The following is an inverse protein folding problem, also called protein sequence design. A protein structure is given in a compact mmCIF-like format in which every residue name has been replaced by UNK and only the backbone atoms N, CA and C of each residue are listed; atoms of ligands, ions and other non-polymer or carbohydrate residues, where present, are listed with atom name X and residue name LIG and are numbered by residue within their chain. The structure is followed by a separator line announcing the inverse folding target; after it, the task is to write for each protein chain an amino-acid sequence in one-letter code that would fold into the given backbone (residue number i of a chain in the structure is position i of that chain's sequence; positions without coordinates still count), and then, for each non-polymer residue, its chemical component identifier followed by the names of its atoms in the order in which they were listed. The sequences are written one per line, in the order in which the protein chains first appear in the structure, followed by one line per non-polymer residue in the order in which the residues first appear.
data_IF_929272821413
#
_entry.id   IF_929272821413
#
_cell.length_a   1.000
_cell.length_b   1.000
_cell.length_c   1.000
_cell.angle_alpha   90.00
_cell.angle_beta   90.00
_cell.angle_gamma   90.00
#
_symmetry.space_group_name_H-M   'P 1'
#
loop_
_entity.id
_entity.type
_entity.pdbx_description
1 polymer ?
#
# COMPACT_ATOMS: atom_id res chain seq x y z
N UNK A 1 -63.62 8.79 3.15
CA UNK A 1 -62.35 9.91 2.21
C UNK A 1 -61.07 9.86 3.37
N UNK A 2 -60.56 9.01 4.30
CA UNK A 2 -59.69 8.58 5.01
C UNK A 2 -58.27 8.26 4.44
N UNK A 3 -59.19 6.75 3.82
CA UNK A 3 -58.09 5.85 2.89
C UNK A 3 -57.12 6.50 2.01
N UNK A 4 -58.31 7.34 1.06
CA UNK A 4 -57.62 8.05 0.35
C UNK A 4 -56.72 9.21 0.69
N UNK A 5 -56.59 9.78 1.70
CA UNK A 5 -55.62 10.38 2.48
C UNK A 5 -54.25 9.77 2.14
N UNK A 6 -54.38 8.53 3.03
CA UNK A 6 -53.59 8.09 3.71
C UNK A 6 -52.44 7.83 2.67
N UNK A 7 -53.21 6.60 1.59
CA UNK A 7 -52.32 6.45 0.38
C UNK A 7 -51.96 7.69 -0.42
N UNK A 8 -52.43 8.87 -0.50
CA UNK A 8 -51.58 9.68 -0.62
C UNK A 8 -50.17 10.49 -0.31
N UNK A 9 -50.46 10.21 0.82
CA UNK A 9 -49.42 10.54 2.02
C UNK A 9 -48.01 9.32 1.77
N UNK A 10 -48.72 8.22 1.79
CA UNK A 10 -47.69 7.24 1.56
C UNK A 10 -46.52 7.20 -0.25
N UNK A 11 -47.30 7.83 -0.88
CA UNK A 11 -46.97 8.39 -2.37
C UNK A 11 -46.35 9.21 -2.24
N UNK A 12 -46.27 10.47 -1.60
CA UNK A 12 -45.69 11.56 -1.70
C UNK A 12 -44.28 11.50 -0.92
N UNK A 13 -44.33 10.56 0.29
CA UNK A 13 -43.02 10.21 1.30
C UNK A 13 -42.64 9.59 0.28
N UNK A 14 -43.06 8.61 -0.35
CA UNK A 14 -41.85 7.31 -2.02
C UNK A 14 -41.49 8.42 -2.70
N UNK A 15 -42.16 9.43 -3.19
CA UNK A 15 -41.78 10.37 -4.26
C UNK A 15 -40.60 11.21 -3.39
N UNK A 16 -40.46 11.52 -2.53
CA UNK A 16 -39.16 11.95 -1.98
C UNK A 16 -38.41 11.36 -1.52
N UNK A 17 -38.24 10.57 -0.95
CA UNK A 17 -37.61 9.27 -0.68
C UNK A 17 -36.53 9.21 -2.32
N UNK A 18 -37.29 8.80 -3.19
CA UNK A 18 -36.76 8.93 -4.48
C UNK A 18 -36.30 9.96 -5.06
N UNK A 19 -36.84 11.58 -5.15
CA UNK A 19 -35.87 12.62 -5.68
C UNK A 19 -34.85 12.85 -4.32
N UNK A 20 -34.94 12.21 -3.26
CA UNK A 20 -33.30 12.27 -2.37
C UNK A 20 -32.29 11.21 -2.73
N UNK A 21 -32.58 10.13 -2.87
CA UNK A 21 -31.65 9.23 -3.48
C UNK A 21 -31.77 9.72 -4.50
N UNK A 22 -32.20 9.69 -5.91
CA UNK A 22 -31.54 10.54 -7.21
C UNK A 22 -30.42 11.51 -6.96
N UNK A 23 -31.08 12.91 -6.28
CA UNK A 23 -30.01 13.45 -6.21
C UNK A 23 -29.19 13.31 -5.15
N UNK A 24 -28.87 12.32 -4.36
CA UNK A 24 -27.55 12.31 -3.60
C UNK A 24 -27.03 10.99 -4.29
N UNK A 25 -27.49 9.83 -5.51
CA UNK A 25 -26.54 8.96 -6.00
C UNK A 25 -25.38 9.46 -7.00
N UNK A 26 -25.45 10.77 -7.32
CA UNK A 26 -24.25 11.57 -7.72
C UNK A 26 -22.86 11.90 -6.73
N UNK A 27 -23.76 12.53 -6.23
CA UNK A 27 -22.60 12.69 -4.86
C UNK A 27 -22.29 11.78 -4.34
N UNK A 28 -22.87 10.55 -3.72
CA UNK A 28 -21.99 9.14 -3.54
C UNK A 28 -21.13 8.70 -4.77
N UNK A 29 -21.51 8.84 -6.00
CA UNK A 29 -20.52 8.22 -6.50
C UNK A 29 -19.72 9.49 -6.83
N UNK A 30 -19.21 10.11 -6.65
CA UNK A 30 -17.99 11.25 -6.67
C UNK A 30 -17.41 11.29 -5.35
N UNK A 31 -17.68 10.89 -4.41
CA UNK A 31 -17.05 10.52 -3.00
C UNK A 31 -16.25 9.12 -3.23
N UNK A 32 -17.01 8.28 -3.92
CA UNK A 32 -16.08 7.08 -4.20
C UNK A 32 -15.02 7.14 -4.98
N UNK A 33 -15.24 7.70 -5.82
CA UNK A 33 -14.13 8.41 -6.95
C UNK A 33 -13.27 9.09 -6.59
N UNK A 34 -13.32 9.68 -5.33
CA UNK A 34 -12.40 10.58 -4.51
C UNK A 34 -11.47 9.68 -3.85
N UNK A 35 -12.36 8.74 -3.24
CA UNK A 35 -11.60 7.59 -1.90
C UNK A 35 -10.89 6.68 -2.92
N UNK A 36 -11.22 6.30 -4.39
CA UNK A 36 -10.14 4.97 -5.07
C UNK A 36 -9.66 6.09 -5.75
N UNK A 37 -9.37 7.37 -5.74
CA UNK A 37 -8.21 8.20 -6.12
C UNK A 37 -7.11 8.22 -5.06
N UNK A 38 -7.63 8.53 -4.03
CA UNK A 38 -6.56 8.57 -2.56
C UNK A 38 -6.25 7.23 -2.15
N UNK A 39 -6.74 5.65 -2.62
CA UNK A 39 -6.72 4.44 -1.82
C UNK A 39 -5.24 3.94 -3.45
N UNK A 40 -5.71 4.55 -4.41
CA UNK A 40 -4.76 4.70 -5.43
C UNK A 40 -3.44 5.57 -5.21
N UNK A 41 -3.32 6.65 -4.88
CA UNK A 41 -2.00 7.80 -4.56
C UNK A 41 -1.30 7.10 -3.18
N UNK A 42 -1.99 6.72 -2.18
CA UNK A 42 -1.29 5.86 -1.09
C UNK A 42 -0.77 4.72 -1.40
N UNK A 43 -1.47 3.66 -2.41
CA UNK A 43 -0.69 2.86 -2.93
C UNK A 43 0.61 2.99 -3.84
N UNK A 44 0.22 4.11 -4.76
CA UNK A 44 1.58 4.45 -5.49
C UNK A 44 2.63 5.02 -4.23
N UNK A 45 2.59 5.69 -3.27
CA UNK A 45 3.05 6.25 -2.60
C UNK A 45 4.18 5.12 -1.94
N UNK A 46 3.72 4.06 -1.26
CA UNK A 46 3.84 2.89 -0.25
C UNK A 46 4.97 2.39 -1.46
N UNK A 47 4.64 2.12 -2.86
CA UNK A 47 5.82 1.51 -3.54
C UNK A 47 6.68 2.27 -3.84
N UNK A 48 6.61 3.59 -3.98
CA UNK A 48 8.02 4.81 -4.14
C UNK A 48 8.87 4.68 -3.13
N UNK A 49 8.08 4.56 -1.40
CA UNK A 49 8.58 4.82 -0.29
C UNK A 49 9.77 3.31 -0.62
N UNK A 50 9.25 1.94 -0.77
CA UNK A 50 10.17 0.67 -1.45
C UNK A 50 11.02 0.93 -2.19
N UNK A 51 11.31 1.79 -3.90
CA UNK A 51 11.79 2.10 -4.19
C UNK A 51 12.60 2.94 -3.60
N UNK A 52 12.54 3.98 -3.35
CA UNK A 52 13.83 4.58 -2.25
C UNK A 52 14.81 3.97 -1.29
N UNK A 53 13.98 3.21 -0.62
CA UNK A 53 14.83 2.66 0.43
C UNK A 53 15.89 1.51 -0.55
N UNK A 54 15.20 0.75 -1.20
CA UNK A 54 16.30 -0.35 -1.97
C UNK A 54 16.97 -0.05 -3.34
N UNK A 55 16.87 1.73 -3.69
CA UNK A 55 17.80 1.77 -4.88
C UNK A 55 19.05 2.69 -3.94
N UNK A 56 19.17 2.87 -2.20
CA UNK A 56 19.93 2.50 -1.57
C UNK A 56 20.85 1.42 -1.75
N UNK A 57 20.69 0.36 -2.05
CA UNK A 57 21.53 -0.97 -2.77
C UNK A 57 22.88 -0.42 -3.69
N UNK A 58 22.85 0.51 -4.57
CA UNK A 58 23.54 1.11 -5.14
C UNK A 58 24.68 1.96 -4.98
N UNK A 59 24.57 2.08 -3.72
CA UNK A 59 25.57 3.13 -2.81
C UNK A 59 26.57 1.83 -1.89
N UNK A 60 26.00 0.76 -1.88
CA UNK A 60 27.42 -0.23 -1.16
C UNK A 60 27.81 -0.93 -1.61
N UNK A 61 28.93 -1.14 -1.29
CA UNK A 61 30.26 -2.13 -1.11
C UNK A 61 29.83 -3.39 -0.78
N UNK A 62 29.85 -4.42 -1.51
CA UNK A 62 30.21 -6.16 -2.11
C UNK A 62 30.95 -6.71 -1.67
N UNK A 63 31.81 -5.93 -1.80
CA UNK A 63 33.53 -5.91 -0.95
C UNK A 63 33.48 -6.14 -0.35
N UNK A 64 33.12 -6.89 1.10
CA UNK A 64 33.86 -6.79 2.27
C UNK A 64 34.74 -7.69 2.85
N UNK A 65 35.72 -7.06 4.08
CA UNK A 65 36.97 -8.04 4.66
C UNK A 65 36.02 -8.60 5.62
N UNK A 66 35.28 -8.56 5.97
CA UNK A 66 34.38 -9.56 6.95
C UNK A 66 32.92 -9.89 6.78
N UNK A 67 32.40 -11.12 7.28
CA UNK A 67 30.90 -11.14 6.88
C UNK A 67 30.32 -10.35 7.87
N UNK A 68 28.94 -9.74 7.11
CA UNK A 68 28.12 -8.69 7.64
C UNK A 68 27.27 -9.68 9.43
N UNK A 69 27.65 -9.30 10.30
CA UNK A 69 26.46 -9.98 11.49
C UNK A 69 25.07 -9.36 11.41
N UNK A 70 24.68 -8.12 10.46
CA UNK A 70 23.21 -8.12 10.94
C UNK A 70 22.69 -7.75 9.35
N UNK A 71 21.77 -7.52 8.96
CA UNK A 71 21.48 -6.93 7.04
C UNK A 71 21.72 -5.64 7.67
N UNK A 72 21.45 -4.75 6.56
CA UNK A 72 21.70 -3.85 6.15
C UNK A 72 20.66 -2.41 6.70
N UNK A 73 21.34 -1.72 7.26
CA UNK A 73 20.60 -0.41 8.01
C UNK A 73 19.26 -0.20 7.47
N UNK A 74 19.45 0.13 5.67
CA UNK A 74 18.50 0.53 5.36
C UNK A 74 17.33 -0.58 4.58
N UNK A 75 17.46 -1.90 5.04
CA UNK A 75 16.26 -3.10 4.85
C UNK A 75 15.73 -2.75 6.20
N UNK A 76 16.79 -2.73 7.39
CA UNK A 76 15.98 -2.85 8.36
C UNK A 76 15.26 -1.75 8.83
N UNK A 77 15.19 -0.30 8.09
CA UNK A 77 14.62 0.96 8.45
C UNK A 77 13.63 0.55 7.70
N UNK A 78 13.45 0.42 6.56
CA UNK A 78 12.45 -0.26 5.24
C UNK A 78 11.03 -0.96 6.14
N UNK A 79 11.94 -1.92 7.08
CA UNK A 79 10.86 -3.40 7.13
C UNK A 79 9.84 -2.11 8.61
N UNK A 80 11.14 -1.98 9.53
CA UNK A 80 10.33 -1.07 10.48
C UNK A 80 9.22 0.13 10.21
N UNK A 81 9.91 0.76 9.27
CA UNK A 81 8.47 1.74 8.50
C UNK A 81 7.14 1.55 8.01
N UNK A 82 7.46 0.18 6.64
CA UNK A 82 6.63 -0.65 6.44
C UNK A 82 5.50 -1.03 7.46
N UNK A 83 6.06 -1.60 8.49
CA UNK A 83 5.42 -2.53 9.47
C UNK A 83 4.60 -1.33 10.33
N UNK A 84 4.69 0.05 10.58
CA UNK A 84 4.49 1.20 11.02
C UNK A 84 3.59 1.67 10.68
N UNK A 85 3.75 1.67 8.99
CA UNK A 85 2.73 2.56 8.54
C UNK A 85 1.58 1.61 8.26
N UNK A 86 1.65 0.22 8.17
CA UNK A 86 0.66 -1.40 8.10
C UNK A 86 0.02 -1.30 9.20
N UNK A 87 0.81 -1.19 10.41
CA UNK A 87 -0.04 -0.66 12.13
C UNK A 87 -0.86 0.44 11.98
N UNK A 88 -0.47 1.70 11.15
CA UNK A 88 -1.15 2.88 11.72
C UNK A 88 -2.53 2.78 10.41
N UNK A 89 -2.64 2.12 9.28
CA UNK A 89 -3.57 2.06 8.03
C UNK A 89 -4.46 1.06 8.50
N UNK A 90 -4.27 -0.18 9.05
CA UNK A 90 -4.85 -0.90 8.71
C UNK A 90 -6.29 -0.64 9.48
N UNK A 91 -6.36 -0.37 10.77
CA UNK A 91 -7.33 -0.06 11.36
C UNK A 91 -8.31 0.84 10.87
N UNK A 92 -7.87 1.94 9.82
CA UNK A 92 -8.95 2.77 9.08
C UNK A 92 -9.44 1.70 7.68
N UNK A 93 -9.28 0.76 6.90
CA UNK A 93 -9.18 0.81 6.15
C UNK A 93 -9.95 -0.82 6.08
N UNK A 94 -10.97 -1.42 5.32
CA UNK A 94 -11.77 -2.92 5.38
C UNK A 94 -10.54 -3.75 4.72
N UNK A 95 -10.59 -5.17 4.54
CA UNK A 95 -9.45 -6.08 4.91
C UNK A 95 -9.29 -6.22 3.27
N UNK A 96 -9.95 -6.22 2.14
CA UNK A 96 -9.98 -5.61 1.05
C UNK A 96 -8.58 -4.79 0.26
N UNK A 97 -9.45 -3.44 1.05
CA UNK A 97 -8.09 -2.48 1.14
C UNK A 97 -7.07 -2.83 1.50
N UNK A 98 -6.67 -3.12 2.54
CA UNK A 98 -5.18 -3.60 3.10
C UNK A 98 -4.81 -4.44 2.14
N UNK A 99 -5.14 -5.18 1.73
CA UNK A 99 -4.52 -6.37 0.37
C UNK A 99 -4.35 -5.62 -0.59
N UNK A 100 -5.19 -4.56 -1.15
CA UNK A 100 -4.73 -3.64 -2.28
C UNK A 100 -3.64 -3.34 -1.57
N UNK A 101 -3.47 -2.51 -0.53
CA UNK A 101 -2.37 -1.50 -0.43
C UNK A 101 -1.01 -2.54 -0.18
N UNK A 102 -1.29 -3.43 0.56
CA UNK A 102 0.03 -4.23 1.15
C UNK A 102 0.46 -5.20 0.84
N UNK A 103 -0.58 -6.46 0.17
CA UNK A 103 -0.51 -7.47 -0.21
C UNK A 103 0.42 -7.77 -1.04
N UNK A 104 1.36 -6.97 -2.20
CA UNK A 104 1.71 -7.42 -3.24
C UNK A 104 3.31 -6.23 -2.97
N UNK A 105 3.39 -6.07 -1.30
CA UNK A 105 4.86 -5.44 -1.52
C UNK A 105 6.32 -6.16 -1.15
N UNK A 106 5.61 -7.44 -0.29
CA UNK A 106 6.75 -8.51 -0.02
C UNK A 106 7.37 -8.86 -1.49
N UNK A 107 6.54 -8.97 -2.69
CA UNK A 107 6.74 -9.26 -4.04
C UNK A 107 7.43 -8.64 -4.31
N UNK A 108 7.03 -7.45 -4.64
CA UNK A 108 7.85 -6.01 -4.78
C UNK A 108 8.95 -5.70 -4.31
N UNK A 109 9.74 -6.08 -3.09
CA UNK A 109 10.52 -5.75 -2.52
C UNK A 109 11.56 -6.59 -2.99
N UNK A 110 11.42 -7.89 -3.18
CA UNK A 110 12.25 -9.19 -3.65
C UNK A 110 12.24 -9.08 -4.96
N UNK A 111 11.43 -8.39 -5.94
CA UNK A 111 11.56 -7.64 -7.32
C UNK A 111 12.75 -6.49 -7.33
N UNK A 112 12.35 -5.76 -6.66
CA UNK A 112 13.59 -4.58 -6.85
C UNK A 112 14.72 -4.75 -6.32
N UNK A 113 14.63 -5.45 -5.32
CA UNK A 113 16.20 -5.77 -4.27
C UNK A 113 17.22 -6.73 -5.65
N UNK A 114 16.38 -7.99 -6.15
CA UNK A 114 16.90 -8.15 -7.17
C UNK A 114 17.50 -7.42 -8.36
N UNK A 115 16.45 -6.18 -9.26
CA UNK A 115 16.78 -5.64 -10.22
C UNK A 115 18.07 -4.58 -9.53
N UNK A 116 18.03 -4.21 -8.15
CA UNK A 116 18.85 -3.21 -7.46
C UNK A 116 20.40 -4.24 -7.77
N UNK A 117 20.70 -5.67 -7.31
CA UNK A 117 21.40 -6.36 -7.64
C UNK A 117 22.54 -6.48 -8.83
N UNK A 118 21.47 -6.05 -9.96
CA UNK A 118 22.14 -6.04 -11.14
C UNK A 118 23.27 -4.90 -11.68
N UNK A 119 23.06 -3.69 -10.82
CA UNK A 119 24.07 -2.50 -10.89
C UNK A 119 25.63 -3.17 -10.28
N UNK A 120 25.38 -4.31 -9.18
CA UNK A 120 26.52 -4.27 -8.39
C UNK A 120 27.86 -4.78 -9.24
N UNK A 121 29.08 -3.89 -9.43
CA UNK A 121 30.50 -4.25 -10.47
C UNK A 121 31.21 -5.07 -10.22
N UNK A 122 31.18 -5.56 -8.46
CA UNK A 122 31.94 -6.15 -8.27
C UNK A 122 31.61 -7.06 -6.62
N UNK A 123 31.60 -8.15 -6.05
CA UNK A 123 30.96 -9.13 -5.09
C UNK A 123 32.25 -10.08 -4.78
N UNK A 124 31.94 -9.89 -3.50
CA UNK A 124 33.46 -11.27 -2.78
C UNK A 124 32.23 -12.22 -1.97
N UNK A 125 32.95 -12.99 -1.24
CA UNK A 125 31.92 -14.03 -0.52
C UNK A 125 31.01 -13.67 0.76
N UNK A 126 31.41 -12.33 1.14
CA UNK A 126 30.92 -11.74 2.53
C UNK A 126 30.24 -10.93 2.27
N UNK A 127 29.90 -10.13 0.93
CA UNK A 127 29.41 -9.59 -0.11
C UNK A 127 28.23 -10.64 -0.31
N UNK A 128 27.99 -11.91 -0.94
CA UNK A 128 27.10 -13.01 -1.09
C UNK A 128 26.21 -13.34 0.33
N UNK A 129 26.91 -13.40 1.08
CA UNK A 129 25.92 -13.50 2.86
C UNK A 129 25.42 -12.19 3.27
N UNK A 130 25.86 -10.94 2.58
CA UNK A 130 24.81 -9.78 3.03
C UNK A 130 23.96 -9.89 2.15
N UNK A 131 23.85 -10.15 1.09
CA UNK A 131 22.79 -10.31 0.21
C UNK A 131 21.50 -11.33 0.73
N UNK A 132 22.23 -12.21 1.18
CA UNK A 132 21.73 -13.51 1.64
C UNK A 132 20.81 -13.03 2.74
N UNK A 133 21.33 -12.14 3.61
CA UNK A 133 20.79 -11.61 5.03
C UNK A 133 19.71 -11.08 4.46
N UNK A 134 19.86 -9.92 3.61
CA UNK A 134 19.36 -9.16 3.27
C UNK A 134 17.67 -9.46 2.61
N UNK A 135 18.09 -10.26 2.01
CA UNK A 135 17.16 -11.21 1.39
C UNK A 135 16.24 -11.78 2.21
N UNK A 136 16.86 -12.64 3.50
CA UNK A 136 16.02 -13.73 4.12
C UNK A 136 15.30 -12.37 5.10
N UNK A 137 15.91 -11.70 5.40
CA UNK A 137 14.99 -10.70 6.18
C UNK A 137 13.85 -9.74 5.94
N UNK A 138 13.89 -9.53 4.47
CA UNK A 138 12.47 -9.09 3.61
C UNK A 138 11.63 -9.95 3.18
#
# INVERSE_FOLDING_TARGET
DFVTREKTKDSVFASLECLTTEKTKPMLSSFSKVQQRCLNALHMELRHHCYYFVGRISTVSFLLEEPPELPDGFVDELICDLGSIEARLAPLFALEKQEFLFGDIARLLRTLFTSGLASISAINQNGITRIRKDVFYL
#
